data_IF_697399805866
#
_entry.id   IF_697399805866
#
_cell.length_a   1.000
_cell.length_b   1.000
_cell.length_c   1.000
_cell.angle_alpha   90.00
_cell.angle_beta   90.00
_cell.angle_gamma   90.00
#
_symmetry.space_group_name_H-M   'P 1'
#
loop_
_entity.id
_entity.type
_entity.pdbx_description
1 polymer ?
#
# COMPACT_ATOMS: atom_id res chain seq x y z
N UNK A 1 -21.47 8.36 7.94
CA UNK A 1 -20.20 7.40 7.48
C UNK A 1 -20.24 6.23 7.96
N UNK A 2 -20.23 5.30 6.78
CA UNK A 2 -20.47 3.85 7.07
C UNK A 2 -18.96 3.30 6.64
N UNK A 3 -18.44 2.73 8.10
CA UNK A 3 -16.89 1.93 8.14
C UNK A 3 -17.21 0.58 7.33
N UNK A 4 -16.01 0.03 7.14
CA UNK A 4 -15.97 -0.97 6.20
C UNK A 4 -15.09 -2.29 6.10
N UNK A 5 -15.19 -2.64 7.55
CA UNK A 5 -14.25 -3.81 8.56
C UNK A 5 -14.57 -5.23 8.12
N UNK A 6 -15.80 -5.31 7.73
CA UNK A 6 -16.10 -7.02 7.37
C UNK A 6 -16.38 -7.44 6.18
N UNK A 7 -16.28 -7.20 4.74
CA UNK A 7 -15.80 -7.35 3.61
C UNK A 7 -14.99 -7.83 2.63
N UNK A 8 -14.90 -9.32 2.24
CA UNK A 8 -13.83 -9.85 1.25
C UNK A 8 -13.76 -9.25 -0.04
N UNK A 9 -12.53 -9.65 -0.70
CA UNK A 9 -12.15 -9.14 -1.75
C UNK A 9 -12.57 -8.99 -3.34
N UNK A 10 -14.26 -9.31 -3.27
CA UNK A 10 -15.11 -8.84 -4.22
C UNK A 10 -16.24 -7.81 -3.81
N UNK A 11 -16.42 -7.54 -2.59
CA UNK A 11 -17.43 -6.06 -2.38
C UNK A 11 -16.80 -5.22 -1.52
N UNK A 12 -15.89 -4.64 -2.31
CA UNK A 12 -15.34 -2.73 -2.22
C UNK A 12 -15.83 -1.94 -1.77
N UNK A 13 -15.43 -1.09 -0.80
CA UNK A 13 -16.40 -0.33 -0.25
C UNK A 13 -15.99 1.25 -1.09
N UNK A 14 -17.39 1.57 -1.61
CA UNK A 14 -17.11 2.59 -2.58
C UNK A 14 -16.65 4.11 -1.84
N UNK A 15 -15.73 4.47 -2.62
CA UNK A 15 -14.90 6.00 -1.85
C UNK A 15 -15.83 6.82 -2.32
N UNK A 16 -16.56 8.14 -1.49
CA UNK A 16 -16.58 9.17 -2.16
C UNK A 16 -15.90 10.30 -1.55
N UNK A 17 -15.37 11.58 -2.12
CA UNK A 17 -15.11 12.81 -1.28
C UNK A 17 -16.22 13.65 -1.67
N UNK A 18 -17.06 13.69 -0.43
CA UNK A 18 -17.77 15.08 -0.08
C UNK A 18 -17.12 16.55 -0.13
N UNK A 19 -17.62 17.70 -0.68
CA UNK A 19 -16.94 18.92 -0.26
C UNK A 19 -18.24 19.49 0.19
N UNK A 20 -18.58 20.40 0.86
CA UNK A 20 -19.30 21.37 1.53
C UNK A 20 -19.91 21.99 0.97
N UNK A 21 -19.91 22.41 -0.71
CA UNK A 21 -20.64 23.41 -1.11
C UNK A 21 -20.90 22.51 -2.48
N UNK A 22 -19.73 21.31 -3.05
CA UNK A 22 -19.80 20.93 -4.07
C UNK A 22 -20.73 19.56 -4.12
N UNK A 23 -20.32 18.93 -5.50
CA UNK A 23 -20.85 17.82 -6.10
C UNK A 23 -19.89 16.60 -5.28
N UNK A 24 -20.61 15.74 -4.59
CA UNK A 24 -20.11 14.29 -4.28
C UNK A 24 -19.48 13.30 -5.24
N UNK A 25 -17.86 13.39 -5.33
CA UNK A 25 -17.27 12.79 -5.98
C UNK A 25 -16.80 11.38 -6.08
N UNK A 26 -17.67 10.57 -7.11
CA UNK A 26 -16.89 9.38 -6.88
C UNK A 26 -15.22 8.69 -7.28
N UNK A 27 -15.01 8.41 -6.16
CA UNK A 27 -13.41 8.01 -6.35
C UNK A 27 -13.28 6.52 -7.19
N UNK A 28 -12.93 6.59 -8.13
CA UNK A 28 -12.85 5.15 -9.03
C UNK A 28 -11.87 4.02 -8.45
N UNK A 29 -12.17 2.49 -8.29
CA UNK A 29 -11.32 1.75 -8.28
C UNK A 29 -10.95 1.64 -6.56
N UNK A 30 -12.35 2.17 -5.62
CA UNK A 30 -12.33 1.99 -4.47
C UNK A 30 -12.08 1.02 -3.58
N UNK A 31 -11.98 -0.06 -3.93
CA UNK A 31 -11.66 -1.72 -3.64
C UNK A 31 -10.29 -1.47 -2.23
N UNK A 32 -10.75 -0.20 -1.34
CA UNK A 32 -9.79 0.29 0.06
C UNK A 32 -10.13 0.17 1.25
N UNK A 33 -9.58 -0.46 1.99
CA UNK A 33 -9.70 -1.11 3.26
C UNK A 33 -9.35 -0.18 4.32
N UNK A 34 -8.16 0.60 4.17
CA UNK A 34 -7.25 1.85 5.04
C UNK A 34 -7.25 3.09 4.03
N UNK A 35 -7.52 4.45 4.65
CA UNK A 35 -7.30 5.61 4.03
C UNK A 35 -6.87 6.66 4.89
N UNK A 36 -6.11 7.62 4.32
CA UNK A 36 -5.07 9.25 4.88
C UNK A 36 -5.40 9.62 4.27
N UNK A 37 -5.37 10.96 5.06
CA UNK A 37 -4.95 12.21 3.96
C UNK A 37 -3.40 12.53 4.09
N UNK A 38 -2.97 13.08 2.55
CA UNK A 38 -1.98 13.71 2.86
C UNK A 38 -1.88 14.87 3.62
N UNK A 39 -0.94 15.55 4.08
CA UNK A 39 -0.89 16.98 5.68
C UNK A 39 -1.18 18.13 4.35
N UNK A 40 -0.84 18.41 3.23
CA UNK A 40 -1.72 19.36 2.32
C UNK A 40 -3.00 19.57 2.24
N UNK A 41 -3.72 18.25 2.23
CA UNK A 41 -4.83 17.93 2.34
C UNK A 41 -5.25 18.10 0.40
N UNK A 42 -3.99 17.66 -0.28
CA UNK A 42 -4.23 17.74 -1.64
C UNK A 42 -4.94 16.04 -2.36
N UNK A 43 -4.33 15.20 -1.37
CA UNK A 43 -4.37 13.86 -1.89
C UNK A 43 -5.18 13.07 -0.85
N UNK A 44 -5.67 12.40 -1.21
CA UNK A 44 -6.40 11.04 -0.29
C UNK A 44 -5.46 9.69 -0.64
N UNK A 45 -4.80 9.28 0.26
CA UNK A 45 -4.12 7.96 -0.09
C UNK A 45 -5.04 6.41 0.48
N UNK A 46 -5.12 5.30 -0.40
CA UNK A 46 -5.98 4.18 0.09
C UNK A 46 -5.11 3.26 -0.21
N UNK A 47 -5.29 1.90 0.83
CA UNK A 47 -4.89 0.61 0.30
C UNK A 47 -5.85 -0.46 0.59
N UNK A 48 -5.92 -1.33 -0.46
CA UNK A 48 -6.55 -3.01 -0.18
C UNK A 48 -5.67 -3.62 0.18
N UNK A 49 -6.07 -4.84 -0.70
CA UNK A 49 -5.54 -6.22 -0.42
C UNK A 49 -3.86 -6.08 -0.73
N UNK A 50 -3.55 -5.43 -1.91
CA UNK A 50 -2.34 -5.61 -2.85
C UNK A 50 -1.62 -3.97 -3.20
N UNK A 51 -3.08 -3.26 -3.25
CA UNK A 51 -2.99 -2.03 -4.23
C UNK A 51 -2.90 -0.92 -3.36
N UNK A 52 -1.52 -0.21 -3.13
CA UNK A 52 -2.32 1.28 -2.74
C UNK A 52 -2.77 2.40 -3.91
N UNK A 53 -3.15 3.53 -3.81
CA UNK A 53 -4.04 4.69 -4.54
C UNK A 53 -3.97 5.70 -3.98
N UNK A 54 -3.48 6.60 -4.59
CA UNK A 54 -3.63 8.11 -4.60
C UNK A 54 -4.40 8.73 -5.60
N UNK A 55 -5.87 9.19 -5.01
CA UNK A 55 -6.69 10.19 -5.32
C UNK A 55 -6.11 11.82 -5.33
N UNK A 56 -6.49 12.70 -6.51
CA UNK A 56 -6.49 13.95 -6.21
C UNK A 56 -7.86 14.90 -6.15
N UNK A 57 -7.87 15.92 -5.38
CA UNK A 57 -9.00 16.57 -5.91
C UNK A 57 -9.78 17.05 -7.04
N UNK A 58 -8.88 17.16 -7.71
CA UNK A 58 -9.57 16.82 -9.45
C UNK A 58 -9.72 15.79 -10.07
N UNK A 59 -10.42 14.61 -9.52
CA UNK A 59 -10.57 13.43 -10.08
C UNK A 59 -9.84 12.37 -10.78
N UNK A 60 -8.40 12.94 -11.11
CA UNK A 60 -7.34 12.10 -11.00
C UNK A 60 -6.68 11.10 -10.16
N UNK A 61 -6.34 9.75 -10.49
CA UNK A 61 -6.01 8.98 -9.66
C UNK A 61 -4.82 8.04 -10.24
N UNK A 62 -4.04 7.68 -9.20
CA UNK A 62 -2.69 6.83 -9.63
C UNK A 62 -2.61 5.79 -8.61
N UNK A 63 -2.22 4.45 -8.98
CA UNK A 63 -2.13 3.26 -8.33
C UNK A 63 -0.73 2.86 -8.02
N UNK A 64 0.15 2.14 -7.23
CA UNK A 64 0.96 1.29 -7.16
C UNK A 64 0.79 -0.25 -6.63
N UNK A 65 1.26 -1.21 -7.11
CA UNK A 65 1.23 -2.56 -6.55
C UNK A 65 3.06 -2.46 -6.06
N UNK A 66 2.99 -2.61 -4.77
CA UNK A 66 4.32 -3.02 -3.94
C UNK A 66 4.59 -4.82 -4.36
N UNK A 67 5.99 -4.69 -4.36
CA UNK A 67 5.94 -5.98 -4.73
C UNK A 67 7.83 -6.59 -4.37
N UNK A 68 7.53 -7.60 -3.22
CA UNK A 68 8.50 -8.30 -2.86
C UNK A 68 9.93 -8.18 -4.35
N UNK A 69 11.34 -8.30 -3.53
CA UNK A 69 12.18 -8.64 -4.58
C UNK A 69 11.81 -10.30 -5.03
N UNK A 70 12.07 -10.76 -5.87
CA UNK A 70 11.61 -12.17 -6.19
C UNK A 70 12.61 -12.89 -7.36
N UNK A 71 13.62 -13.68 -6.78
CA UNK A 71 14.42 -14.51 -7.96
C UNK A 71 13.60 -15.25 -9.50
N UNK A 72 14.22 -15.48 -10.48
CA UNK A 72 13.50 -15.82 -11.18
C UNK A 72 13.05 -17.20 -11.14
N UNK A 73 11.95 -17.14 -11.88
CA UNK A 73 10.56 -17.98 -11.32
C UNK A 73 9.68 -18.18 -10.43
N UNK A 74 10.05 -17.39 -9.57
CA UNK A 74 9.30 -17.63 -8.15
C UNK A 74 8.37 -16.63 -7.84
N UNK A 75 6.90 -17.24 -7.30
CA UNK A 75 5.93 -16.43 -7.35
C UNK A 75 5.57 -16.04 -5.68
N UNK A 76 4.59 -14.72 -5.75
CA UNK A 76 4.40 -14.44 -4.71
C UNK A 76 2.68 -13.84 -4.25
N UNK A 77 2.57 -14.17 -3.68
CA UNK A 77 1.18 -13.74 -2.77
C UNK A 77 1.35 -12.22 -1.37
N UNK A 78 0.84 -10.98 -1.88
CA UNK A 78 1.53 -10.36 -1.04
C UNK A 78 0.26 -9.27 -0.31
N UNK A 79 0.13 -8.61 1.04
CA UNK A 79 -0.87 -8.56 1.25
C UNK A 79 -0.68 -7.17 1.93
N UNK A 80 -0.99 -5.86 1.97
CA UNK A 80 -0.40 -4.87 2.50
C UNK A 80 -0.97 -4.93 4.14
N UNK A 81 -0.03 -4.53 4.90
CA UNK A 81 -0.05 -4.62 6.57
C UNK A 81 -0.52 -3.57 6.95
N UNK A 82 0.18 -2.45 6.46
CA UNK A 82 0.08 -0.93 6.69
C UNK A 82 0.55 0.42 5.69
N UNK A 83 0.48 1.35 5.95
CA UNK A 83 0.70 2.47 5.03
C UNK A 83 0.77 3.80 5.93
N UNK A 84 1.86 4.75 5.73
CA UNK A 84 1.88 5.58 6.75
C UNK A 84 2.67 6.99 6.47
N UNK A 85 2.40 7.95 6.55
CA UNK A 85 3.24 8.97 5.48
C UNK A 85 4.47 9.11 6.74
N UNK A 86 5.87 9.31 6.38
CA UNK A 86 6.97 9.71 6.80
C UNK A 86 7.28 11.16 5.83
N UNK A 87 7.52 12.24 6.64
CA UNK A 87 8.04 13.56 5.60
C UNK A 87 6.46 13.88 4.83
N UNK A 88 7.43 13.95 3.46
CA UNK A 88 6.17 13.78 2.43
C UNK A 88 6.34 12.78 1.06
N UNK A 89 7.15 11.75 1.96
CA UNK A 89 6.90 10.56 0.99
C UNK A 89 5.60 9.18 2.14
N UNK A 90 5.29 8.72 1.14
CA UNK A 90 4.14 7.48 1.64
C UNK A 90 5.40 5.96 1.73
N UNK A 91 5.11 5.34 2.44
CA UNK A 91 5.12 4.08 3.44
C UNK A 91 4.55 3.06 3.28
N UNK A 92 4.66 2.00 2.44
CA UNK A 92 3.86 0.85 2.30
C UNK A 92 4.64 -0.51 2.55
N UNK A 93 3.85 -0.76 4.01
CA UNK A 93 4.98 -2.15 4.30
C UNK A 93 3.57 -3.27 4.06
N UNK A 94 4.45 -4.46 3.38
CA UNK A 94 3.32 -5.63 3.11
C UNK A 94 4.30 -6.53 3.40
N UNK A 95 3.20 -7.67 4.14
CA UNK A 95 3.58 -9.29 3.80
C UNK A 95 3.69 -9.72 3.28
N UNK A 96 4.69 -10.73 2.33
CA UNK A 96 4.98 -11.60 1.22
C UNK A 96 4.81 -13.08 1.39
N UNK A 97 3.86 -13.61 0.35
CA UNK A 97 4.31 -15.24 0.87
C UNK A 97 4.96 -15.69 -0.53
N UNK A 98 6.34 -16.37 -0.89
CA UNK A 98 7.10 -16.41 -1.41
C UNK A 98 7.09 -17.83 -1.57
N UNK A 99 6.63 -18.09 -3.10
CA UNK A 99 6.38 -19.42 -3.93
C UNK A 99 7.63 -19.75 -4.38
N UNK A 100 8.14 -21.23 -4.55
CA UNK A 100 8.83 -21.66 -5.38
C UNK A 100 8.53 -21.34 -6.98
N UNK A 101 9.26 -21.67 -8.58
CA UNK A 101 9.33 -21.88 -9.17
C UNK A 101 8.03 -22.83 -9.90
N UNK A 102 7.67 -23.72 -9.56
CA UNK A 102 6.76 -24.33 -9.58
C UNK A 102 5.61 -23.91 -8.82
N UNK A 103 5.33 -23.07 -8.26
CA UNK A 103 3.97 -23.07 -6.87
C UNK A 103 4.01 -24.04 -5.78
N UNK A 104 2.99 -24.19 -5.42
CA UNK A 104 2.97 -25.33 -4.21
C UNK A 104 2.77 -24.57 -2.73
N UNK A 105 3.13 -24.93 -1.63
CA UNK A 105 3.41 -24.43 -0.77
C UNK A 105 4.76 -23.01 -0.44
N UNK A 106 3.94 -22.27 0.23
CA UNK A 106 4.71 -20.77 0.46
C UNK A 106 6.12 -21.96 1.04
N UNK A 107 7.53 -21.15 0.45
CA UNK A 107 8.75 -21.52 0.86
C UNK A 107 9.35 -20.80 1.45
N UNK A 108 9.23 -19.31 1.52
CA UNK A 108 9.32 -17.63 2.65
C UNK A 108 8.16 -16.76 2.90
N UNK A 109 8.33 -16.70 3.89
CA UNK A 109 7.83 -15.44 4.12
C UNK A 109 8.59 -13.97 4.25
N UNK A 110 8.13 -12.92 3.63
CA UNK A 110 8.96 -11.54 3.46
C UNK A 110 7.77 -10.27 3.91
N UNK A 111 8.57 -9.75 4.87
CA UNK A 111 8.24 -8.31 4.81
C UNK A 111 8.70 -7.36 4.23
N UNK A 112 8.53 -6.64 3.52
CA UNK A 112 8.72 -5.23 2.56
C UNK A 112 8.06 -4.63 2.82
N UNK A 113 8.74 -2.87 3.26
CA UNK A 113 8.38 -2.04 2.93
C UNK A 113 9.01 -1.23 1.47
N UNK A 114 7.86 0.11 0.80
CA UNK A 114 8.55 0.13 -0.29
C UNK A 114 7.88 2.24 0.09
N UNK A 115 8.78 2.46 0.17
CA UNK A 115 8.80 4.17 0.23
C UNK A 115 8.51 4.91 -1.14
N UNK A 116 7.45 5.79 -1.50
CA UNK A 116 7.26 6.10 -3.06
C UNK A 116 7.21 7.47 -2.01
N UNK A 117 7.85 8.37 -3.36
CA UNK A 117 7.67 10.07 -3.92
C UNK A 117 6.25 10.27 -4.02
N UNK A 118 5.39 11.15 -3.53
CA UNK A 118 4.15 12.05 -3.83
C UNK A 118 4.33 13.09 -4.93
N UNK A 119 3.53 13.61 -5.41
CA UNK A 119 2.92 12.89 -5.99
C UNK A 119 2.33 11.45 -6.81
N UNK A 120 3.88 11.60 -7.32
CA UNK A 120 3.65 10.37 -8.50
C UNK A 120 3.18 8.74 -8.21
N UNK A 121 3.75 8.58 -6.75
CA UNK A 121 3.36 6.93 -6.44
C UNK A 121 5.18 6.36 -6.90
N UNK A 122 5.78 7.56 -7.29
CA UNK A 122 7.46 6.68 -7.76
C UNK A 122 8.13 5.89 -6.81
N UNK A 123 8.59 4.49 -6.55
CA UNK A 123 9.11 3.98 -5.91
C UNK A 123 10.72 4.86 -5.99
N UNK A 124 11.51 4.91 -4.23
CA UNK A 124 12.22 5.56 -3.99
C UNK A 124 13.10 4.50 -3.52
N UNK A 125 12.96 3.71 -2.63
CA UNK A 125 12.98 2.82 -2.05
C UNK A 125 12.61 1.40 -1.58
N UNK A 126 12.92 0.03 -1.54
CA UNK A 126 12.53 -1.17 -0.96
C UNK A 126 13.01 -1.57 0.07
N UNK A 127 12.84 -2.24 1.26
CA UNK A 127 13.30 -2.76 2.35
C UNK A 127 12.80 -4.06 2.28
N UNK A 128 13.40 -4.65 2.77
CA UNK A 128 12.92 -6.48 2.48
C UNK A 128 13.48 -7.10 4.09
N UNK A 129 12.90 -7.78 4.92
CA UNK A 129 12.93 -8.18 5.85
C UNK A 129 12.56 -9.75 6.12
N UNK A 130 13.08 -10.76 6.29
CA UNK A 130 12.20 -11.85 6.76
C UNK A 130 11.16 -11.49 7.89
N UNK A 131 9.78 -12.74 7.87
CA UNK A 131 8.56 -12.00 9.21
C UNK A 131 9.12 -12.48 9.73
N UNK A 132 9.40 -11.50 10.88
CA UNK A 132 9.69 -11.72 12.65
C UNK A 132 8.42 -11.58 13.49
N UNK A 133 7.90 -12.07 14.20
CA UNK A 133 6.59 -10.91 14.97
C UNK A 133 7.55 -10.34 15.71
N UNK A 134 6.40 -9.36 15.69
CA UNK A 134 6.18 -7.92 16.01
C UNK A 134 7.37 -7.24 15.32
N UNK A 135 7.95 -6.99 14.45
CA UNK A 135 9.02 -6.33 13.65
C UNK A 135 8.74 -6.12 12.37
N UNK A 136 8.48 -4.83 11.81
CA UNK A 136 8.13 -4.04 10.89
C UNK A 136 9.13 -3.64 9.73
N UNK A 137 9.26 -4.31 8.50
CA UNK A 137 10.39 -3.68 7.51
C UNK A 137 10.60 -2.03 7.51
N UNK A 138 11.35 -1.25 7.97
CA UNK A 138 11.39 0.01 7.93
C UNK A 138 11.09 0.74 6.83
N UNK A 139 10.53 2.07 6.84
CA UNK A 139 10.38 2.99 5.40
C UNK A 139 11.89 3.36 5.21
N UNK A 140 12.80 3.35 6.08
CA UNK A 140 14.27 3.60 5.25
C UNK A 140 15.28 3.12 6.46
N UNK A 141 16.21 2.09 5.57
CA UNK A 141 17.47 1.46 6.94
C UNK A 141 18.02 2.73 7.29
N UNK A 142 17.98 2.75 9.33
CA UNK A 142 18.68 3.35 9.62
C UNK A 142 20.14 3.23 9.50
N UNK A 143 21.02 4.38 9.41
CA UNK A 143 22.11 4.17 9.05
C UNK A 143 22.80 3.69 10.29
N UNK A 144 23.52 2.87 9.52
CA UNK A 144 24.19 1.90 10.72
C UNK A 144 25.94 3.61 11.23
N UNK A 145 25.94 3.57 12.43
CA UNK A 145 26.81 4.35 12.71
C UNK A 145 27.70 3.43 13.03
N UNK A 146 28.76 3.18 12.20
CA UNK A 146 30.30 2.31 12.79
C UNK A 146 30.98 3.26 13.78
#
# INVERSE_FOLDING_TARGET
>A
MRFCWEIGKYDGCQVYLARPSGAVLELKNSNVTKLLWTEDGKYLIGAGENTVRLWNLSGGSRAAVPQPFLETGQQSVSHIRRFWLRDRDLCVAMNSEIFGPNGGYAVEQLMTTTRYALPLLKPLESVTLPVQEGQEAPCHMPRTEL
#
